data_IF_325582904349
#
_entry.id   IF_325582904349
#
_cell.length_a   1.000
_cell.length_b   1.000
_cell.length_c   1.000
_cell.angle_alpha   90.00
_cell.angle_beta   90.00
_cell.angle_gamma   90.00
#
_symmetry.space_group_name_H-M   'P 1'
#
loop_
_entity.id
_entity.type
_entity.pdbx_description
1 polymer ?
#
# COMPACT_ATOMS: atom_id res chain seq x y z
N UNK A 1 -33.26 -16.78 4.16
CA UNK A 1 -32.57 -16.95 5.75
C UNK A 1 -31.21 -17.67 5.68
N UNK A 2 -30.16 -17.64 6.93
CA UNK A 2 -30.18 -16.70 7.58
C UNK A 2 -28.41 -16.16 6.72
N UNK A 3 -28.33 -14.72 6.80
CA UNK A 3 -27.05 -14.26 6.35
C UNK A 3 -25.99 -14.66 7.79
N UNK A 4 -25.38 -16.34 7.40
CA UNK A 4 -24.13 -16.23 8.67
C UNK A 4 -22.55 -16.06 7.75
N UNK A 5 -22.41 -14.79 7.90
CA UNK A 5 -21.33 -14.21 7.72
C UNK A 5 -20.74 -14.91 9.13
N UNK A 6 -19.88 -15.30 8.84
CA UNK A 6 -18.86 -16.70 9.79
C UNK A 6 -17.51 -15.58 9.99
N UNK A 7 -17.23 -15.13 11.50
CA UNK A 7 -16.53 -13.69 11.41
C UNK A 7 -14.67 -14.33 10.94
N UNK A 8 -14.41 -13.50 10.68
CA UNK A 8 -12.83 -13.46 10.46
C UNK A 8 -11.89 -13.65 9.28
N UNK A 9 -12.89 -13.74 7.89
CA UNK A 9 -12.48 -14.08 6.63
C UNK A 9 -12.89 -12.36 5.92
N UNK A 10 -11.76 -11.78 4.96
CA UNK A 10 -12.20 -10.68 4.57
C UNK A 10 -13.15 -10.67 3.10
N UNK A 11 -14.26 -9.75 3.58
CA UNK A 11 -15.39 -9.61 3.00
C UNK A 11 -14.83 -9.15 1.32
N UNK A 12 -13.54 -8.28 1.30
CA UNK A 12 -13.13 -7.36 0.21
C UNK A 12 -11.67 -7.62 0.50
N UNK A 13 -11.21 -7.91 -1.19
CA UNK A 13 -10.35 -8.36 -1.54
C UNK A 13 -9.94 -7.51 -2.87
N UNK A 14 -8.25 -6.83 -2.94
CA UNK A 14 -7.34 -6.54 -4.40
C UNK A 14 -6.98 -7.53 -5.06
N UNK A 15 -7.08 -7.75 -5.86
CA UNK A 15 -6.32 -8.50 -6.73
C UNK A 15 -4.68 -8.21 -7.10
N UNK A 16 -4.19 -8.78 -6.72
CA UNK A 16 -2.55 -8.58 -6.64
C UNK A 16 -1.85 -8.61 -8.30
N UNK A 17 -2.52 -9.45 -9.12
CA UNK A 17 -2.22 -10.28 -10.42
C UNK A 17 -3.01 -10.05 -11.28
N UNK A 18 -2.98 -9.74 -12.41
CA UNK A 18 -4.19 -10.25 -13.44
C UNK A 18 -4.31 -12.17 -13.83
N UNK A 19 -5.69 -12.33 -13.44
CA UNK A 19 -6.24 -13.99 -14.08
C UNK A 19 -7.35 -13.81 -15.49
N UNK A 20 -6.69 -14.45 -16.00
CA UNK A 20 -7.38 -15.31 -17.27
C UNK A 20 -8.50 -16.41 -17.33
N UNK A 21 -9.61 -16.65 -16.53
CA UNK A 21 -10.21 -18.01 -16.60
C UNK A 21 -10.53 -18.35 -17.70
N UNK A 22 -10.61 -17.92 -18.86
CA UNK A 22 -10.66 -18.41 -20.14
C UNK A 22 -9.27 -19.26 -20.57
N UNK A 23 -8.29 -19.01 -20.27
CA UNK A 23 -6.90 -19.93 -20.06
C UNK A 23 -6.35 -20.43 -19.37
N UNK A 24 -7.21 -20.70 -17.98
CA UNK A 24 -7.09 -21.93 -16.72
C UNK A 24 -7.72 -23.10 -17.28
N UNK A 25 -7.22 -24.11 -18.06
CA UNK A 25 -7.40 -24.96 -18.31
C UNK A 25 -7.76 -26.42 -16.99
N UNK A 26 -7.29 -26.10 -15.93
CA UNK A 26 -7.76 -26.90 -14.38
C UNK A 26 -9.03 -26.04 -13.94
N UNK A 27 -9.60 -24.66 -14.89
CA UNK A 27 -10.87 -24.47 -13.84
C UNK A 27 -12.16 -25.51 -14.14
N UNK A 28 -12.77 -25.62 -13.13
CA UNK A 28 -14.03 -26.33 -13.18
C UNK A 28 -14.75 -26.21 -13.93
N UNK A 29 -15.11 -25.17 -14.64
CA UNK A 29 -16.27 -24.41 -15.52
C UNK A 29 -16.37 -23.01 -15.75
N UNK A 30 -15.44 -23.25 -16.93
CA UNK A 30 -14.53 -22.25 -17.90
C UNK A 30 -15.84 -20.92 -17.97
N UNK A 31 -17.25 -21.32 -18.06
CA UNK A 31 -18.34 -20.35 -18.31
C UNK A 31 -18.28 -19.30 -17.00
N UNK A 32 -18.68 -20.11 -16.49
CA UNK A 32 -18.25 -19.64 -14.96
C UNK A 32 -17.29 -18.79 -14.38
N UNK A 33 -16.39 -18.90 -15.18
CA UNK A 33 -14.96 -18.01 -14.38
C UNK A 33 -15.10 -16.48 -14.72
N UNK A 34 -14.61 -15.99 -13.21
CA UNK A 34 -14.23 -14.28 -13.10
C UNK A 34 -13.31 -14.28 -13.46
N UNK A 35 -12.78 -13.83 -14.70
CA UNK A 35 -11.68 -12.86 -14.69
C UNK A 35 -11.06 -11.77 -14.17
N UNK A 36 -10.30 -11.36 -13.48
CA UNK A 36 -10.01 -9.88 -13.42
C UNK A 36 -8.69 -9.87 -13.34
N UNK A 37 -8.57 -8.03 -13.29
CA UNK A 37 -7.24 -6.95 -13.34
C UNK A 37 -6.66 -6.98 -11.95
N UNK A 38 -5.62 -6.90 -12.45
CA UNK A 38 -4.54 -6.18 -11.17
C UNK A 38 -4.89 -5.08 -10.65
N UNK A 39 -5.51 -4.64 -9.18
CA UNK A 39 -5.98 -3.70 -8.63
C UNK A 39 -7.51 -3.48 -8.69
N UNK A 40 -8.22 -4.58 -9.10
CA UNK A 40 -9.37 -4.73 -9.27
C UNK A 40 -9.80 -5.05 -7.86
N UNK A 41 -11.32 -4.64 -6.94
CA UNK A 41 -11.59 -5.28 -5.96
C UNK A 41 -12.98 -6.00 -6.40
N UNK A 42 -12.30 -7.24 -5.39
CA UNK A 42 -13.66 -8.31 -5.62
C UNK A 42 -14.37 -8.72 -4.23
N UNK A 43 -15.17 -8.99 -4.20
CA UNK A 43 -16.30 -8.79 -2.95
C UNK A 43 -16.03 -10.79 -2.90
N UNK A 44 -15.65 -11.15 -1.83
CA UNK A 44 -16.11 -12.43 -1.56
C UNK A 44 -17.38 -13.05 -1.27
N UNK A 45 -18.45 -13.77 -2.14
CA UNK A 45 -19.77 -14.08 -1.29
C UNK A 45 -19.61 -15.23 -1.01
N UNK A 46 -18.81 -16.51 -1.66
CA UNK A 46 -18.33 -17.60 -0.75
C UNK A 46 -17.41 -17.90 -1.17
N UNK A 47 -17.18 -18.62 0.35
CA UNK A 47 -15.49 -19.26 0.47
C UNK A 47 -14.84 -20.38 1.36
N UNK A 48 -16.29 -20.70 2.38
CA UNK A 48 -16.08 -21.97 3.20
C UNK A 48 -16.98 -23.17 2.38
N UNK A 49 -17.17 -23.07 0.60
CA UNK A 49 -17.76 -24.31 0.33
C UNK A 49 -16.47 -24.82 -0.68
N UNK A 50 -15.60 -24.32 -1.38
CA UNK A 50 -14.53 -25.10 -1.73
C UNK A 50 -13.14 -24.43 -1.74
N UNK A 51 -12.40 -25.38 -0.72
CA UNK A 51 -11.06 -25.15 -0.43
C UNK A 51 -10.23 -24.11 -1.92
N UNK A 52 -10.13 -24.80 -3.26
CA UNK A 52 -9.83 -24.32 -3.80
C UNK A 52 -9.98 -22.87 -4.93
N UNK A 53 -11.24 -23.05 -4.82
CA UNK A 53 -12.09 -22.06 -5.92
C UNK A 53 -12.95 -21.25 -4.97
N UNK A 54 -12.83 -19.89 -4.93
CA UNK A 54 -13.97 -19.31 -4.76
C UNK A 54 -15.39 -18.38 -5.42
N UNK A 55 -16.09 -18.24 -4.72
CA UNK A 55 -17.20 -17.74 -5.45
C UNK A 55 -17.27 -16.18 -5.12
N UNK A 56 -17.11 -15.25 -6.25
CA UNK A 56 -16.92 -13.78 -6.19
C UNK A 56 -17.43 -12.98 -7.43
N UNK A 57 -17.78 -11.95 -6.63
CA UNK A 57 -17.93 -10.54 -7.81
C UNK A 57 -16.92 -9.48 -8.51
N UNK A 58 -16.86 -8.79 -8.80
CA UNK A 58 -15.96 -8.03 -9.29
C UNK A 58 -16.76 -6.62 -8.60
N UNK A 59 -16.02 -5.48 -8.39
CA UNK A 59 -16.44 -4.12 -7.63
C UNK A 59 -15.81 -3.28 -8.62
N UNK A 60 -14.80 -3.37 -8.98
CA UNK A 60 -14.18 -2.72 -10.26
C UNK A 60 -13.04 -2.06 -9.29
N UNK A 61 -12.48 -1.17 -9.87
CA UNK A 61 -11.40 -0.32 -9.36
C UNK A 61 -11.86 1.04 -8.74
N UNK A 62 -11.47 0.74 -7.23
CA UNK A 62 -11.62 1.55 -6.38
C UNK A 62 -11.41 3.11 -6.82
N UNK A 63 -12.50 4.04 -6.14
CA UNK A 63 -13.60 5.48 -6.52
C UNK A 63 -13.17 6.23 -7.46
N UNK A 64 -12.11 6.03 -8.19
CA UNK A 64 -12.08 6.53 -9.26
C UNK A 64 -12.39 5.96 -10.60
N UNK A 65 -13.08 4.96 -10.76
CA UNK A 65 -13.82 3.85 -11.68
C UNK A 65 -15.51 4.85 -12.02
N UNK A 66 -15.89 5.98 -11.38
CA UNK A 66 -16.90 6.73 -11.60
C UNK A 66 -16.78 7.27 -12.54
N UNK A 67 -15.83 7.47 -13.43
CA UNK A 67 -15.65 8.72 -14.25
C UNK A 67 -15.58 7.99 -15.54
N UNK A 68 -15.30 6.56 -15.73
CA UNK A 68 -14.64 5.66 -17.30
C UNK A 68 -16.19 5.12 -17.42
N UNK A 69 -16.91 4.45 -16.54
CA UNK A 69 -18.00 3.74 -17.11
C UNK A 69 -19.24 4.41 -17.37
N UNK A 70 -19.38 5.10 -18.70
CA UNK A 70 -20.59 5.47 -19.62
C UNK A 70 -21.49 4.36 -20.57
N UNK A 71 -20.79 3.17 -19.94
CA UNK A 71 -21.60 1.98 -20.70
C UNK A 71 -22.03 0.97 -20.16
N UNK A 72 -23.49 0.96 -19.74
CA UNK A 72 -24.49 0.09 -18.98
C UNK A 72 -24.23 -1.27 -19.20
N UNK A 73 -23.75 -2.07 -20.17
CA UNK A 73 -22.97 -3.22 -20.44
C UNK A 73 -22.30 -3.41 -19.37
N UNK A 74 -21.63 -3.10 -19.03
CA UNK A 74 -21.01 -3.49 -17.84
C UNK A 74 -20.97 -3.79 -16.46
N UNK A 75 -22.42 -3.13 -15.61
CA UNK A 75 -23.06 -3.05 -14.77
C UNK A 75 -23.65 -4.68 -14.78
N UNK A 76 -24.03 -5.34 -15.81
CA UNK A 76 -24.11 -6.76 -16.01
C UNK A 76 -23.17 -7.69 -15.51
N UNK A 77 -22.21 -7.32 -15.85
CA UNK A 77 -21.01 -8.02 -15.99
C UNK A 77 -20.34 -7.64 -14.51
N UNK A 78 -20.66 -6.49 -14.12
CA UNK A 78 -20.37 -6.38 -12.19
C UNK A 78 -21.21 -6.82 -11.26
N UNK A 79 -22.04 -7.12 -11.48
CA UNK A 79 -23.64 -7.79 -10.83
C UNK A 79 -23.46 -9.39 -10.74
N UNK A 80 -22.52 -10.17 -11.69
CA UNK A 80 -22.51 -11.23 -12.12
C UNK A 80 -21.16 -12.22 -10.88
N UNK A 81 -21.94 -13.17 -10.12
CA UNK A 81 -21.08 -14.14 -9.59
C UNK A 81 -20.66 -14.91 -10.36
N UNK A 82 -19.40 -14.90 -10.03
CA UNK A 82 -18.11 -16.21 -10.89
C UNK A 82 -17.02 -16.62 -9.88
N UNK A 83 -16.48 -17.68 -10.57
CA UNK A 83 -15.56 -18.78 -9.60
C UNK A 83 -14.04 -18.02 -10.07
N UNK A 84 -13.50 -18.16 -8.98
CA UNK A 84 -12.05 -17.41 -9.02
C UNK A 84 -10.93 -18.05 -8.08
N UNK A 85 -9.97 -17.99 -8.59
CA UNK A 85 -8.90 -19.23 -7.26
C UNK A 85 -8.10 -18.71 -6.53
N UNK A 86 -8.56 -19.48 -5.67
CA UNK A 86 -7.69 -19.17 -3.64
C UNK A 86 -6.87 -19.01 -3.76
N UNK A 87 -6.55 -18.56 -2.62
CA UNK A 87 -5.01 -17.97 -2.37
C UNK A 87 -4.27 -19.48 -1.93
N UNK A 88 -4.91 -20.49 -1.50
CA UNK A 88 -4.32 -22.04 -1.25
C UNK A 88 -3.56 -22.42 -2.73
N UNK A 89 -5.14 -22.82 -4.01
CA UNK A 89 -4.71 -23.29 -4.89
C UNK A 89 -3.62 -22.84 -5.81
N UNK A 90 -3.66 -20.90 -5.47
CA UNK A 90 -2.33 -20.17 -5.89
C UNK A 90 -0.95 -20.68 -5.84
N UNK A 91 -1.00 -20.45 -4.01
CA UNK A 91 0.38 -21.18 -3.67
C UNK A 91 1.09 -22.54 -3.93
N UNK A 92 -0.50 -23.60 -4.01
CA UNK A 92 -0.33 -25.17 -5.01
C UNK A 92 0.93 -24.91 -6.55
N UNK A 93 -0.10 -24.37 -7.38
CA UNK A 93 0.23 -23.83 -8.16
C UNK A 93 1.93 -23.48 -8.27
N UNK A 94 2.12 -22.63 -7.21
CA UNK A 94 3.36 -21.65 -7.54
C UNK A 94 4.62 -22.33 -6.77
N UNK A 95 4.09 -23.51 -5.93
CA UNK A 95 5.24 -24.36 -5.40
C UNK A 95 5.59 -25.61 -6.28
N UNK A 96 4.98 -26.11 -7.27
CA UNK A 96 4.71 -26.75 -8.52
C UNK A 96 6.15 -25.78 -9.90
N UNK A 97 5.49 -25.05 -10.17
CA UNK A 97 6.28 -24.47 -11.37
C UNK A 97 8.07 -24.08 -10.30
N UNK A 98 7.92 -24.27 -8.92
CA UNK A 98 9.13 -23.61 -8.58
C UNK A 98 10.05 -24.68 -8.33
N UNK A 99 8.94 -26.27 -7.75
CA UNK A 99 9.68 -27.53 -8.20
C UNK A 99 10.66 -27.62 -9.57
N UNK A 100 9.04 -27.63 -10.52
CA UNK A 100 9.77 -27.98 -12.06
C UNK A 100 10.82 -27.02 -12.30
N UNK A 101 10.94 -25.67 -12.06
CA UNK A 101 12.27 -25.21 -12.55
C UNK A 101 13.48 -25.05 -11.88
N UNK A 102 13.63 -25.41 -10.34
CA UNK A 102 14.11 -26.02 -10.01
C UNK A 102 14.99 -27.27 -10.09
N UNK A 103 14.46 -28.25 -10.36
CA UNK A 103 14.71 -29.41 -11.37
C UNK A 103 15.84 -29.16 -12.29
N UNK A 104 15.29 -28.29 -13.11
CA UNK A 104 16.52 -27.67 -14.51
C UNK A 104 17.34 -26.74 -13.97
N UNK A 105 17.49 -26.17 -12.98
CA UNK A 105 18.43 -25.13 -12.46
C UNK A 105 19.63 -25.62 -11.27
N UNK A 106 20.18 -26.93 -11.42
CA UNK A 106 21.80 -26.92 -10.70
C UNK A 106 22.79 -26.66 -11.31
N UNK A 107 22.60 -25.41 -10.61
CA UNK A 107 23.71 -24.89 -10.20
C UNK A 107 23.53 -23.33 -10.22
N UNK A 108 24.21 -22.40 -9.35
CA UNK A 108 23.95 -21.10 -9.68
C UNK A 108 23.46 -20.60 -7.86
N UNK A 109 24.02 -20.64 -6.73
CA UNK A 109 24.12 -20.04 -5.50
C UNK A 109 24.37 -18.39 -5.68
N UNK A 110 23.32 -17.82 -5.82
CA UNK A 110 23.59 -16.01 -5.25
C UNK A 110 22.78 -16.01 -3.85
N UNK A 111 23.93 -15.23 -3.29
CA UNK A 111 23.81 -14.78 -1.45
C UNK A 111 23.37 -13.25 -1.48
N UNK A 112 21.90 -13.25 -1.36
CA UNK A 112 22.00 -11.60 -0.96
C UNK A 112 20.45 -12.25 -0.09
N UNK A 113 20.80 -11.75 1.59
CA UNK A 113 20.04 -12.13 2.11
C UNK A 113 19.08 -10.53 2.84
N UNK A 114 19.53 -9.99 2.59
CA UNK A 114 18.78 -8.26 3.67
C UNK A 114 18.12 -7.77 2.29
N UNK A 115 17.31 -8.25 1.33
CA UNK A 115 17.01 -7.59 0.41
C UNK A 115 15.57 -8.68 0.17
N UNK A 116 15.37 -9.78 0.94
CA UNK A 116 14.82 -10.90 0.61
C UNK A 116 13.24 -10.66 1.20
N UNK A 117 12.88 -10.36 2.38
CA UNK A 117 12.04 -10.46 3.30
C UNK A 117 10.39 -9.59 2.99
N UNK A 118 10.52 -8.67 2.27
CA UNK A 118 8.98 -8.09 1.88
C UNK A 118 8.61 -8.16 0.66
N UNK A 119 9.68 -8.06 -0.41
CA UNK A 119 9.33 -8.61 -1.77
C UNK A 119 8.92 -10.39 -1.43
N UNK A 120 9.72 -11.01 -0.57
CA UNK A 120 8.79 -12.45 -0.93
C UNK A 120 7.30 -12.70 -0.31
N UNK A 121 6.77 -11.76 0.35
CA UNK A 121 5.84 -11.72 0.83
C UNK A 121 4.51 -11.49 -0.20
N UNK A 122 5.12 -10.20 -0.65
CA UNK A 122 4.02 -9.92 -1.52
C UNK A 122 4.14 -10.20 -3.18
N UNK A 123 5.56 -11.21 -3.18
CA UNK A 123 5.56 -11.40 -4.97
C UNK A 123 4.73 -12.89 -4.79
N UNK A 124 4.12 -13.40 -3.92
CA UNK A 124 3.07 -14.55 -3.63
C UNK A 124 2.14 -14.46 -3.73
N UNK A 125 1.95 -13.35 -3.09
CA UNK A 125 -0.03 -13.38 -2.40
C UNK A 125 -0.65 -12.81 -3.96
N UNK A 126 -1.76 -13.71 -4.04
CA UNK A 126 -3.07 -13.06 -5.16
C UNK A 126 -3.93 -11.94 -4.70
N UNK A 127 -4.27 -12.26 -3.25
CA UNK A 127 -5.18 -10.64 -3.25
C UNK A 127 -4.68 -10.01 -2.11
N UNK A 128 -5.21 -9.29 -1.56
CA UNK A 128 -4.62 -8.62 -0.05
C UNK A 128 -6.31 -8.10 0.15
N UNK A 129 -6.57 -8.33 1.72
CA UNK A 129 -8.12 -7.69 2.58
C UNK A 129 -8.01 -6.55 2.23
N UNK A 130 -8.97 -5.84 1.86
CA UNK A 130 -9.57 -4.42 1.40
C UNK A 130 -10.32 -4.16 2.71
N UNK A 131 -10.63 -2.84 3.11
CA UNK A 131 -11.93 -2.38 3.48
C UNK A 131 -12.10 -1.36 2.98
N UNK A 132 -13.56 -0.79 3.25
CA UNK A 132 -13.90 0.67 2.52
C UNK A 132 -13.41 1.83 3.14
N UNK A 133 -12.58 2.70 3.25
CA UNK A 133 -12.15 3.29 5.05
C UNK A 133 -13.17 4.56 3.95
N UNK A 134 -14.07 5.31 4.69
CA UNK A 134 -15.04 6.71 4.45
C UNK A 134 -14.34 7.49 4.61
N UNK A 135 -14.25 8.73 4.14
CA UNK A 135 -13.68 10.02 4.44
C UNK A 135 -14.10 10.56 5.89
N UNK A 136 -13.65 10.35 6.93
CA UNK A 136 -14.28 10.73 8.26
C UNK A 136 -13.15 11.95 9.27
N UNK A 137 -13.96 12.85 10.11
CA UNK A 137 -13.41 13.91 10.06
C UNK A 137 -12.27 13.44 11.25
N UNK A 138 -12.81 12.18 11.90
CA UNK A 138 -11.73 11.83 13.09
C UNK A 138 -11.25 10.97 12.49
N UNK A 139 -10.71 10.40 10.98
CA UNK A 139 -9.45 9.86 10.33
C UNK A 139 -9.27 10.83 8.64
N UNK A 140 -8.40 11.52 9.65
CA UNK A 140 -7.25 12.30 8.19
C UNK A 140 -6.56 11.78 7.97
N UNK A 141 -6.05 11.17 6.27
CA UNK A 141 -5.24 10.81 5.27
C UNK A 141 -4.58 11.64 5.22
N UNK A 142 -2.75 11.20 5.34
CA UNK A 142 -1.58 12.10 4.83
C UNK A 142 -1.65 12.10 3.39
N UNK A 143 -1.44 13.11 2.31
CA UNK A 143 -1.56 13.00 1.14
C UNK A 143 0.26 12.75 0.97
N UNK A 144 1.17 11.71 0.30
CA UNK A 144 2.12 11.88 0.14
C UNK A 144 2.74 11.75 -1.32
N UNK A 145 3.41 12.54 -1.19
CA UNK A 145 4.16 12.51 -3.28
C UNK A 145 5.39 11.62 -3.01
N UNK A 146 5.43 10.38 -3.54
CA UNK A 146 6.20 9.27 -4.22
C UNK A 146 6.32 9.66 -5.70
N UNK A 147 7.82 9.50 -6.16
CA UNK A 147 8.67 10.48 -7.70
C UNK A 147 9.80 10.15 -7.59
N UNK A 148 10.45 10.67 -8.80
CA UNK A 148 11.74 10.37 -8.86
C UNK A 148 12.36 11.50 -8.61
N UNK A 149 13.14 11.82 -8.25
CA UNK A 149 14.28 13.02 -8.40
C UNK A 149 14.03 13.98 -9.07
N UNK A 150 13.75 15.30 -9.04
CA UNK A 150 13.68 16.36 -10.30
C UNK A 150 12.16 16.79 -10.83
N UNK A 151 11.38 15.68 -10.39
CA UNK A 151 9.71 15.55 -11.02
C UNK A 151 9.23 17.25 -10.44
N UNK A 152 9.48 17.91 -9.98
CA UNK A 152 8.42 18.90 -9.10
C UNK A 152 7.99 18.70 -7.95
N UNK A 153 8.09 17.30 -7.36
CA UNK A 153 7.05 17.39 -6.31
C UNK A 153 6.99 17.77 -4.84
N UNK A 154 8.43 18.63 -5.10
CA UNK A 154 8.32 19.33 -3.61
C UNK A 154 7.59 21.20 -4.41
N UNK A 155 7.62 21.09 -5.03
CA UNK A 155 6.95 22.60 -5.97
C UNK A 155 4.75 21.91 -5.83
N UNK A 156 5.16 20.58 -6.27
CA UNK A 156 3.19 20.79 -6.23
C UNK A 156 2.95 20.59 -4.88
N UNK A 157 3.97 19.72 -3.76
CA UNK A 157 3.64 20.05 -2.11
C UNK A 157 3.78 21.77 -1.92
N UNK A 158 4.07 22.82 -1.91
CA UNK A 158 3.94 24.09 -2.16
C UNK A 158 2.56 24.44 -2.58
N UNK A 159 2.61 24.34 -4.04
CA UNK A 159 1.33 24.74 -4.31
C UNK A 159 -0.05 24.27 -3.88
N UNK A 160 0.23 23.05 -3.34
CA UNK A 160 -1.30 22.17 -2.89
C UNK A 160 -1.21 23.05 -1.51
N UNK A 161 -0.43 23.08 -0.86
CA UNK A 161 -0.34 23.67 0.67
C UNK A 161 -0.53 25.43 0.30
N UNK A 162 -0.16 26.48 -0.77
CA UNK A 162 -0.60 27.68 -0.53
C UNK A 162 -1.85 27.91 -1.14
N UNK A 163 -2.48 26.78 -2.25
CA UNK A 163 -3.74 26.70 -2.47
C UNK A 163 -4.86 26.70 -0.84
N UNK A 164 -4.37 26.11 -0.59
CA UNK A 164 -5.59 26.09 0.67
C UNK A 164 -5.03 25.54 2.38
N UNK A 165 -4.11 26.97 2.89
CA UNK A 165 -3.34 26.69 4.08
C UNK A 165 -4.44 26.57 5.37
N UNK A 166 -5.67 26.54 4.85
CA UNK A 166 -6.56 26.26 6.16
C UNK A 166 -6.55 24.50 6.50
N UNK A 167 -6.40 23.83 5.40
CA UNK A 167 -6.82 22.38 5.06
C UNK A 167 -5.11 22.02 5.16
N UNK A 168 -4.35 22.17 3.99
CA UNK A 168 -3.11 21.60 4.17
C UNK A 168 -1.64 22.09 4.80
N UNK A 169 -1.39 21.12 5.08
CA UNK A 169 0.00 21.61 6.09
C UNK A 169 1.46 20.62 6.17
N UNK A 170 2.45 21.62 6.37
CA UNK A 170 4.07 20.36 6.21
C UNK A 170 4.74 20.15 7.68
N UNK A 171 4.94 18.88 8.25
CA UNK A 171 5.64 19.30 8.92
C UNK A 171 7.33 19.90 8.90
N UNK A 172 7.67 20.08 9.71
CA UNK A 172 8.87 20.63 10.09
C UNK A 172 9.89 20.07 10.40
N UNK A 173 10.99 19.41 9.76
CA UNK A 173 11.64 18.57 9.97
C UNK A 173 12.85 18.86 11.35
N UNK A 174 13.56 17.96 11.80
CA UNK A 174 14.29 17.89 12.71
C UNK A 174 15.98 17.85 12.24
N UNK A 175 17.00 18.38 12.83
CA UNK A 175 18.41 18.14 12.58
C UNK A 175 19.27 18.71 13.70
N UNK A 176 20.16 17.63 14.03
CA UNK A 176 21.50 17.82 14.24
C UNK A 176 22.27 18.74 14.69
N UNK A 177 22.15 19.75 13.21
CA UNK A 177 23.28 20.57 13.16
C UNK A 177 22.54 21.54 13.36
N UNK A 178 23.75 22.46 13.61
CA UNK A 178 23.52 23.96 14.46
C UNK A 178 22.90 24.77 13.64
N UNK A 179 22.00 25.70 13.79
CA UNK A 179 21.52 26.59 12.74
C UNK A 179 22.32 27.63 12.22
N UNK A 180 21.71 27.85 10.78
CA UNK A 180 22.67 29.04 10.28
C UNK A 180 21.84 30.36 10.73
N UNK A 181 22.19 31.87 10.49
CA UNK A 181 22.01 32.83 11.05
C UNK A 181 20.76 33.45 10.53
N UNK A 182 20.16 32.91 8.96
CA UNK A 182 19.58 33.02 8.72
C UNK A 182 17.75 32.12 9.12
N UNK A 183 18.36 31.14 9.70
CA UNK A 183 17.46 29.88 9.90
C UNK A 183 16.89 29.93 11.31
N UNK A 184 15.47 29.46 11.80
CA UNK A 184 14.75 29.91 12.82
C UNK A 184 14.16 28.62 13.24
N UNK A 185 14.71 28.37 14.58
CA UNK A 185 13.82 27.13 15.49
C UNK A 185 12.45 26.93 15.18
N UNK A 186 11.89 25.81 14.55
CA UNK A 186 10.56 25.35 14.59
C UNK A 186 10.02 26.37 13.50
N UNK A 187 10.54 26.71 12.49
CA UNK A 187 10.36 26.90 11.02
C UNK A 187 11.08 26.26 10.02
N UNK A 188 12.31 26.73 9.92
CA UNK A 188 13.07 25.66 9.25
C UNK A 188 13.34 24.00 9.35
N UNK A 189 13.69 24.38 10.98
CA UNK A 189 14.14 22.91 11.13
C UNK A 189 13.35 23.15 12.80
N UNK A 190 13.34 21.79 13.63
CA UNK A 190 13.84 21.88 14.81
C UNK A 190 15.36 21.71 15.27
N UNK A 191 15.97 22.68 15.41
CA UNK A 191 17.23 21.99 15.87
C UNK A 191 17.16 21.80 17.12
N UNK A 192 17.92 20.26 17.58
CA UNK A 192 18.09 19.29 18.44
C UNK A 192 19.45 18.94 18.95
N UNK A 193 19.90 18.12 19.66
CA UNK A 193 21.00 17.49 20.27
C UNK A 193 21.29 16.26 19.05
N UNK A 194 22.45 15.83 18.57
CA UNK A 194 22.64 14.42 18.10
C UNK A 194 22.21 13.57 19.24
N UNK A 195 22.49 13.50 19.97
CA UNK A 195 22.21 11.84 21.51
C UNK A 195 20.54 12.42 21.45
N UNK A 196 19.97 12.87 21.34
CA UNK A 196 18.47 13.30 21.52
C UNK A 196 17.49 12.49 20.27
N UNK A 197 18.35 13.04 19.27
CA UNK A 197 17.64 12.39 17.73
C UNK A 197 17.69 10.74 17.50
N UNK A 198 19.16 10.31 18.28
CA UNK A 198 19.61 9.16 18.68
C UNK A 198 18.69 8.20 19.32
N UNK A 199 18.72 9.10 20.47
CA UNK A 199 17.40 8.23 21.22
C UNK A 199 15.90 8.24 20.69
N UNK A 200 15.74 8.75 20.13
CA UNK A 200 14.39 9.12 19.34
C UNK A 200 14.11 7.56 18.08
N UNK A 201 15.55 7.80 17.61
CA UNK A 201 15.74 7.29 16.36
C UNK A 201 15.67 5.52 16.71
N UNK A 202 16.29 5.04 17.94
CA UNK A 202 15.69 3.99 18.90
C UNK A 202 14.73 3.75 19.42
N UNK A 203 14.04 4.83 19.92
CA UNK A 203 12.87 4.32 19.99
C UNK A 203 11.97 4.13 19.01
N UNK A 204 12.15 4.35 17.65
CA UNK A 204 11.46 4.47 16.18
C UNK A 204 10.19 5.35 16.26
N UNK A 205 10.58 6.61 16.82
CA UNK A 205 9.63 7.35 16.33
C UNK A 205 9.32 8.12 15.10
N UNK A 206 10.86 8.55 14.40
CA UNK A 206 11.30 8.72 13.22
C UNK A 206 10.32 8.50 11.94
N UNK A 207 9.19 9.13 11.75
CA UNK A 207 8.48 8.76 9.88
C UNK A 207 9.47 8.67 9.26
N UNK A 208 10.76 9.08 9.33
CA UNK A 208 12.08 9.22 7.89
C UNK A 208 12.55 9.93 8.64
N UNK A 209 14.56 9.12 8.56
CA UNK A 209 15.47 9.96 9.23
C UNK A 209 16.44 9.18 8.23
N UNK A 210 17.96 10.40 8.21
CA UNK A 210 19.10 10.28 7.35
C UNK A 210 20.16 10.84 7.98
N UNK A 211 21.44 10.69 7.61
CA UNK A 211 22.50 11.32 7.89
C UNK A 211 22.80 12.22 6.49
N UNK A 212 23.16 13.35 7.17
CA UNK A 212 24.22 13.58 6.05
C UNK A 212 25.41 15.19 6.75
N UNK A 213 26.70 14.98 6.32
CA UNK A 213 27.74 15.26 6.76
C UNK A 213 27.84 15.21 8.21
N UNK A 214 27.79 14.13 8.40
CA UNK A 214 27.80 14.27 9.88
C UNK A 214 26.65 14.55 11.00
N UNK A 215 25.77 15.13 10.26
CA UNK A 215 24.57 15.36 10.85
C UNK A 215 23.28 14.83 10.44
N UNK A 216 22.50 14.50 11.99
CA UNK A 216 21.46 13.81 11.47
C UNK A 216 20.11 14.75 10.66
N UNK A 217 19.11 14.28 10.49
CA UNK A 217 17.84 14.84 9.96
C UNK A 217 16.57 13.81 9.66
N UNK A 218 15.20 14.08 10.12
CA UNK A 218 14.62 13.42 10.15
C UNK A 218 12.93 14.16 10.43
N UNK A 219 12.39 13.64 10.18
CA UNK A 219 10.67 14.12 9.99
C UNK A 219 10.14 13.18 11.35
N UNK A 220 9.87 13.81 12.51
CA UNK A 220 9.29 12.61 13.46
C UNK A 220 7.30 12.38 13.19
N UNK A 221 7.13 11.02 13.58
CA UNK A 221 5.98 10.47 13.16
C UNK A 221 4.67 11.46 14.28
N UNK A 222 5.26 11.76 15.21
CA UNK A 222 4.23 12.74 16.02
C UNK A 222 3.75 14.54 15.60
N UNK A 223 5.18 14.55 14.58
CA UNK A 223 4.48 15.98 13.75
C UNK A 223 3.44 15.97 12.78
N UNK A 224 3.18 14.55 12.29
CA UNK A 224 2.79 14.28 11.29
C UNK A 224 1.07 14.00 11.95
N UNK A 225 1.27 13.43 13.81
CA UNK A 225 0.00 13.11 13.98
C UNK A 225 -0.87 14.50 14.74
N UNK A 226 0.18 15.33 14.99
CA UNK A 226 -0.41 17.24 15.39
C UNK A 226 -1.10 17.82 14.16
N UNK A 227 -0.68 17.37 13.16
CA UNK A 227 -1.13 18.49 12.29
C UNK A 227 -2.71 17.55 11.84
N UNK A 228 -2.72 16.41 11.88
CA UNK A 228 -4.23 15.52 11.73
C UNK A 228 -5.14 15.92 12.74
N UNK A 229 -4.26 15.78 14.44
CA UNK A 229 -5.08 16.63 15.64
C UNK A 229 -5.50 18.08 15.12
N UNK A 230 -4.86 19.01 14.60
CA UNK A 230 -5.33 20.21 14.32
C UNK A 230 -6.67 20.13 13.03
N UNK A 231 -6.79 18.96 12.33
CA UNK A 231 -7.82 18.96 11.26
C UNK A 231 -7.69 19.22 10.29
N UNK A 232 -6.17 19.03 10.17
CA UNK A 232 -5.17 18.95 8.43
C UNK A 232 -4.83 18.57 7.88
N UNK A 233 -4.83 18.28 6.85
CA UNK A 233 -4.34 17.35 6.17
C UNK A 233 -2.96 17.60 5.63
N UNK A 234 -2.02 16.64 6.24
CA UNK A 234 -0.39 16.40 6.10
C UNK A 234 -0.20 16.20 4.92
N UNK A 235 0.92 17.34 4.11
CA UNK A 235 1.03 16.67 2.81
C UNK A 235 2.72 16.42 3.17
N UNK A 236 3.13 15.40 2.50
CA UNK A 236 4.61 14.67 2.99
C UNK A 236 5.64 14.03 1.89
N UNK A 237 6.53 14.40 1.53
CA UNK A 237 7.59 14.47 0.54
C UNK A 237 8.91 12.89 0.96
N UNK A 238 8.40 11.96 1.42
CA UNK A 238 9.58 11.27 1.71
C UNK A 238 10.02 10.65 1.05
N UNK A 239 11.04 9.59 1.37
CA UNK A 239 11.86 8.84 0.48
C UNK A 239 11.04 7.62 0.43
N UNK A 240 11.34 6.99 -0.92
CA UNK A 240 10.43 5.79 -1.05
C UNK A 240 10.90 4.57 -0.66
N UNK A 241 11.86 4.36 -0.11
CA UNK A 241 12.53 3.70 0.97
C UNK A 241 11.73 3.56 2.78
N UNK A 242 11.28 4.77 2.40
CA UNK A 242 11.23 5.30 4.34
C UNK A 242 9.63 4.34 4.46
N UNK A 243 8.90 4.28 3.36
CA UNK A 243 7.56 3.51 3.29
C UNK A 243 7.84 2.31 3.37
N UNK A 244 8.94 1.13 3.34
CA UNK A 244 9.06 -0.03 3.38
C UNK A 244 9.36 -0.41 4.80
N UNK A 245 10.46 0.22 5.58
CA UNK A 245 10.88 -0.60 6.71
C UNK A 245 10.04 -0.58 7.85
N UNK A 246 8.52 0.26 7.78
CA UNK A 246 7.49 0.29 8.67
C UNK A 246 6.70 -0.68 8.89
N UNK A 247 6.38 -1.96 8.13
CA UNK A 247 5.54 -3.36 8.32
C UNK A 247 6.47 -4.29 8.62
N UNK A 248 6.31 -3.89 10.12
CA UNK A 248 7.29 -5.12 10.97
C UNK A 248 6.07 -5.31 12.18
#
# INVERSE_FOLDING_TARGET
>A
MPTIVEYDEPRYVRALTDYDGSSDALHPCPEAALSFKRNEILELVVVNGDEHWWQARSIGFAPFDEYHSVDQSSDVKRRRIGIIPSELLHQKRRKQRESDSNSVRKGIKKNTAASRTLNEVYEGALYESVSLVSPNKKMIRSVVLIGASGVGRNELKRRLIMSNPERFSTTVPHTSRAPRAHEMQGVDYYFVKKDEMEHWIRLGRFLEFGEYRDNLYGTLADSVVSIIQQGRIPVLNPHPLALIDRIK
#
